data_IF_445173478269
#
_entry.id   IF_445173478269
#
_cell.length_a   1.000
_cell.length_b   1.000
_cell.length_c   1.000
_cell.angle_alpha   90.00
_cell.angle_beta   90.00
_cell.angle_gamma   90.00
#
_symmetry.space_group_name_H-M   'P 1'
#
loop_
_entity.id
_entity.type
_entity.pdbx_description
1 polymer ?
#
# COMPACT_ATOMS: atom_id res chain seq x y z
N UNK A 1 -2.30 23.59 34.49
CA UNK A 1 -0.82 24.42 33.68
C UNK A 1 -0.45 22.16 33.31
N UNK A 2 -0.47 22.36 31.97
CA UNK A 2 -0.18 21.08 30.78
C UNK A 2 1.16 20.85 30.98
N UNK A 3 1.80 20.03 31.84
CA UNK A 3 3.38 19.61 32.20
C UNK A 3 3.83 18.96 30.57
N UNK A 4 2.74 18.47 29.94
CA UNK A 4 3.61 17.95 28.71
C UNK A 4 4.50 18.68 27.63
N UNK A 5 4.01 19.46 27.34
CA UNK A 5 4.74 20.24 25.83
C UNK A 5 6.58 20.92 26.70
N UNK A 6 6.43 20.79 27.82
CA UNK A 6 8.27 21.32 28.19
C UNK A 6 9.62 19.82 28.31
N UNK A 7 8.74 19.07 28.23
CA UNK A 7 9.63 17.44 28.15
C UNK A 7 10.05 17.09 27.34
N UNK A 8 9.01 16.96 26.49
CA UNK A 8 9.24 16.19 24.88
C UNK A 8 10.39 17.11 23.58
N UNK A 9 11.06 15.78 23.38
CA UNK A 9 12.15 16.71 22.33
C UNK A 9 12.02 15.63 20.94
N UNK A 10 12.62 16.90 20.17
CA UNK A 10 12.20 15.88 18.56
C UNK A 10 13.17 15.25 18.79
N UNK A 11 12.57 13.62 18.34
CA UNK A 11 13.76 12.55 18.03
C UNK A 11 13.99 12.50 16.94
N UNK A 12 15.48 11.56 16.04
CA UNK A 12 15.24 11.37 14.80
C UNK A 12 15.31 9.34 15.35
N UNK A 13 14.84 8.23 14.55
CA UNK A 13 15.03 7.22 14.35
C UNK A 13 14.89 6.95 12.93
N UNK A 14 15.32 5.58 12.84
CA UNK A 14 15.44 4.56 11.64
C UNK A 14 14.48 3.91 11.51
N UNK A 15 14.52 3.19 10.13
CA UNK A 15 13.00 2.60 9.77
C UNK A 15 13.40 1.12 10.51
N UNK A 16 15.18 1.05 11.03
CA UNK A 16 15.63 -0.67 10.98
C UNK A 16 15.54 -0.31 12.69
N UNK A 17 15.14 0.71 13.38
CA UNK A 17 15.27 1.01 14.84
C UNK A 17 13.89 1.06 15.27
N UNK A 18 12.90 1.30 14.22
CA UNK A 18 11.23 0.61 13.81
C UNK A 18 10.67 -0.85 13.97
N UNK A 19 11.60 -1.49 13.99
CA UNK A 19 11.80 -3.06 13.43
C UNK A 19 11.24 -3.38 11.80
N UNK A 20 11.99 -2.21 10.54
CA UNK A 20 11.94 -2.13 9.43
C UNK A 20 12.53 -2.92 8.76
N UNK A 21 13.64 -3.63 8.90
CA UNK A 21 14.65 -4.25 7.91
C UNK A 21 14.98 -4.01 6.80
N UNK A 22 13.40 -4.28 5.82
CA UNK A 22 13.56 -4.36 4.42
C UNK A 22 13.59 -2.89 3.78
N UNK A 23 13.63 -2.93 2.28
CA UNK A 23 13.25 -1.62 1.78
C UNK A 23 11.53 -1.80 1.41
N UNK A 24 11.22 -0.31 1.41
CA UNK A 24 10.30 -0.12 0.70
C UNK A 24 9.37 1.33 0.52
N UNK A 25 8.37 1.63 0.81
CA UNK A 25 7.99 2.74 0.10
C UNK A 25 6.91 3.64 1.80
N UNK A 26 7.59 4.54 1.60
CA UNK A 26 6.75 5.75 2.96
C UNK A 26 5.82 6.22 2.26
N UNK A 27 4.17 6.09 2.53
CA UNK A 27 2.83 6.83 2.20
C UNK A 27 2.66 7.53 3.47
N UNK A 28 2.45 9.27 2.68
CA UNK A 28 1.77 9.93 3.96
C UNK A 28 -0.15 10.08 3.46
N UNK A 29 -0.45 9.51 4.24
CA UNK A 29 -1.98 9.53 4.00
C UNK A 29 -2.40 10.72 3.91
N UNK A 30 -2.33 11.91 4.35
CA UNK A 30 -3.31 13.43 4.30
C UNK A 30 -2.63 13.72 3.20
N UNK A 31 -1.38 13.41 2.80
CA UNK A 31 -1.07 14.40 1.57
C UNK A 31 -0.81 13.35 0.19
N UNK A 32 -1.10 12.35 0.58
CA UNK A 32 -0.57 11.21 -0.91
C UNK A 32 0.51 11.02 -1.68
N UNK A 33 1.37 11.95 -0.54
CA UNK A 33 2.87 11.92 -1.01
C UNK A 33 3.59 10.41 -0.63
N UNK A 34 4.71 10.03 -1.18
CA UNK A 34 5.15 8.50 -1.57
C UNK A 34 6.72 9.00 -1.41
N UNK A 35 7.56 8.20 -0.88
CA UNK A 35 9.44 8.04 -1.10
C UNK A 35 9.36 6.80 -1.11
N UNK A 36 10.20 6.00 -1.80
CA UNK A 36 10.77 5.04 -1.39
C UNK A 36 11.72 5.16 -0.25
N UNK A 37 11.93 4.38 0.74
CA UNK A 37 12.98 4.01 1.99
C UNK A 37 13.98 3.00 1.38
N UNK A 38 14.92 2.95 2.85
CA UNK A 38 15.48 2.03 3.12
C UNK A 38 15.78 1.91 4.41
N UNK A 39 15.93 0.85 5.48
CA UNK A 39 16.49 0.48 6.68
C UNK A 39 16.89 1.56 7.22
N UNK A 40 17.93 2.16 6.66
CA UNK A 40 18.71 3.23 7.84
C UNK A 40 18.44 4.53 6.66
N UNK A 41 17.28 5.50 6.27
CA UNK A 41 16.55 6.56 6.22
C UNK A 41 15.96 6.62 7.43
N UNK A 42 16.30 8.20 7.63
CA UNK A 42 15.87 8.90 9.13
C UNK A 42 14.78 9.52 8.87
N UNK A 43 13.83 8.62 9.91
CA UNK A 43 12.37 9.41 10.00
C UNK A 43 12.27 10.63 11.46
N UNK A 44 11.79 12.15 11.09
CA UNK A 44 12.33 13.03 12.22
C UNK A 44 10.63 13.02 12.78
N UNK A 45 10.79 13.10 14.01
CA UNK A 45 9.70 13.29 15.13
C UNK A 45 9.58 14.10 15.50
N UNK A 46 8.70 14.85 14.97
CA UNK A 46 8.53 16.70 15.02
C UNK A 46 7.46 16.83 16.46
N UNK A 47 7.98 16.08 17.38
CA UNK A 47 6.87 15.97 18.58
C UNK A 47 6.31 17.57 18.90
N UNK A 48 6.93 18.66 19.04
CA UNK A 48 6.88 19.52 19.12
C UNK A 48 5.30 20.39 18.73
N UNK A 49 5.11 19.85 17.41
CA UNK A 49 4.05 20.53 16.66
C UNK A 49 2.82 20.10 16.29
N UNK A 50 1.85 20.50 16.49
CA UNK A 50 0.80 19.89 16.64
C UNK A 50 -0.10 19.42 15.51
N UNK A 51 0.81 19.00 13.97
CA UNK A 51 0.84 18.39 13.03
C UNK A 51 1.08 17.31 13.21
N UNK A 52 -0.24 16.09 13.34
CA UNK A 52 -0.03 15.22 12.57
C UNK A 52 0.36 14.32 11.45
N UNK A 53 0.58 13.20 10.92
CA UNK A 53 0.97 12.58 9.99
C UNK A 53 0.74 10.95 10.22
N UNK A 54 0.08 10.61 9.14
CA UNK A 54 -0.20 8.97 8.76
C UNK A 54 0.49 8.89 7.85
N UNK A 55 1.94 8.28 8.78
CA UNK A 55 2.25 7.64 7.67
C UNK A 55 2.38 6.02 7.64
N UNK A 56 2.07 5.59 6.22
CA UNK A 56 2.26 4.07 6.24
C UNK A 56 3.59 3.66 5.53
N UNK A 57 4.14 2.27 5.95
CA UNK A 57 5.33 1.84 5.61
C UNK A 57 4.83 0.48 5.39
N UNK A 58 5.08 0.64 4.03
CA UNK A 58 4.91 -0.38 3.04
C UNK A 58 6.23 -0.92 2.64
N UNK A 59 6.44 -2.61 2.50
CA UNK A 59 7.64 -3.09 2.41
C UNK A 59 7.08 -3.32 0.67
N UNK A 60 8.23 -3.74 -0.03
CA UNK A 60 8.44 -4.12 -1.28
C UNK A 60 8.14 -5.26 -1.44
N UNK A 61 6.81 -5.86 -2.11
CA UNK A 61 6.71 -7.31 -2.49
C UNK A 61 7.68 -8.41 -3.52
N UNK A 62 7.95 -7.30 -4.31
CA UNK A 62 9.47 -7.32 -5.33
C UNK A 62 9.60 -6.32 -5.56
N UNK A 63 10.84 -5.98 -6.18
CA UNK A 63 11.55 -4.91 -6.82
C UNK A 63 10.59 -3.81 -7.22
N UNK A 64 10.77 -2.82 -7.02
CA UNK A 64 9.82 -2.22 -7.20
C UNK A 64 8.18 -1.75 -7.51
N UNK A 65 8.10 -2.73 -6.47
CA UNK A 65 6.08 -2.76 -6.34
C UNK A 65 6.11 -3.20 -5.18
N UNK A 66 4.90 -2.24 -4.13
CA UNK A 66 4.60 -2.27 -2.94
C UNK A 66 3.02 -2.03 -2.63
N UNK A 67 2.14 -3.12 -1.64
CA UNK A 67 0.97 -3.15 -1.95
C UNK A 67 0.91 -1.88 -0.48
N UNK A 68 0.10 -0.87 -0.36
CA UNK A 68 0.19 0.27 0.34
C UNK A 68 -1.19 -0.16 1.48
N UNK A 69 -2.01 -0.87 0.47
CA UNK A 69 -3.24 -1.41 1.49
C UNK A 69 -5.03 -0.15 0.25
N UNK A 70 -6.11 -0.35 1.36
CA UNK A 70 -7.17 -0.53 0.92
C UNK A 70 -7.44 1.57 1.34
N UNK A 71 -7.23 2.99 0.84
CA UNK A 71 -7.52 4.13 1.40
C UNK A 71 -8.77 4.51 2.12
N UNK A 72 -9.83 4.11 1.78
CA UNK A 72 -11.30 3.99 1.97
C UNK A 72 -11.29 3.24 3.15
N UNK A 73 -10.90 2.28 3.53
CA UNK A 73 -11.57 1.54 4.70
C UNK A 73 -10.85 1.03 5.88
N UNK A 74 -9.96 2.13 6.24
CA UNK A 74 -9.17 2.58 7.13
C UNK A 74 -7.70 1.22 6.67
N UNK A 75 -6.55 2.17 7.12
CA UNK A 75 -5.04 1.96 6.31
C UNK A 75 -4.68 0.42 6.89
N UNK A 76 -5.13 -0.40 7.91
CA UNK A 76 -4.64 -1.51 8.17
C UNK A 76 -5.25 -2.28 7.78
N UNK A 77 -4.37 -3.22 6.56
CA UNK A 77 -3.86 -4.33 6.15
C UNK A 77 -4.48 -5.52 7.14
N UNK A 78 -4.70 -4.76 8.67
CA UNK A 78 -5.34 -6.25 10.21
C UNK A 78 -6.60 -6.16 9.81
N UNK A 79 -7.48 -5.43 8.94
CA UNK A 79 -8.49 -5.51 8.95
C UNK A 79 -9.05 -6.62 8.15
N UNK A 80 -9.68 -7.58 8.37
CA UNK A 80 -10.04 -9.22 7.78
C UNK A 80 -10.20 -9.18 6.44
N UNK A 81 -10.33 -8.23 5.24
CA UNK A 81 -10.75 -8.15 4.18
C UNK A 81 -9.51 -8.21 3.22
N UNK A 82 -8.28 -8.64 3.52
CA UNK A 82 -7.35 -9.14 2.97
C UNK A 82 -5.80 -9.98 3.31
N UNK A 83 -6.65 -11.00 3.70
CA UNK A 83 -6.16 -12.50 4.98
C UNK A 83 -4.67 -12.48 4.11
N UNK A 84 -4.38 -13.10 2.94
CA UNK A 84 -3.19 -13.32 2.26
C UNK A 84 -3.23 -12.40 1.31
N UNK A 85 -1.40 -11.60 0.97
CA UNK A 85 -1.05 -11.22 -0.12
C UNK A 85 -0.04 -11.88 -0.40
N UNK A 86 -0.14 -12.39 -1.73
CA UNK A 86 1.71 -12.95 -1.69
C UNK A 86 1.68 -12.25 -3.41
N UNK A 87 3.38 -12.69 -3.85
CA UNK A 87 3.58 -12.09 -5.19
C UNK A 87 4.24 -13.16 -6.03
N UNK A 88 4.29 -13.64 -6.84
CA UNK A 88 5.27 -14.33 -8.13
C UNK A 88 5.20 -13.44 -9.28
N UNK A 89 6.46 -13.33 -9.51
CA UNK A 89 7.24 -12.38 -10.96
C UNK A 89 6.51 -11.74 -11.22
N UNK A 90 5.04 -11.33 -11.42
CA UNK A 90 4.48 -10.28 -11.60
C UNK A 90 2.87 -10.70 -11.76
N UNK A 91 2.74 -11.78 -10.40
CA UNK A 91 1.34 -11.81 -10.84
C UNK A 91 1.03 -11.97 -8.72
N UNK A 92 -0.08 -10.46 -8.57
CA UNK A 92 -0.12 -10.78 -7.43
C UNK A 92 -1.59 -11.54 -6.78
N UNK A 93 -0.76 -12.61 -5.96
CA UNK A 93 -2.33 -12.92 -5.33
C UNK A 93 -2.68 -12.47 -4.06
N UNK A 94 -4.16 -12.36 -3.99
CA UNK A 94 -4.80 -11.72 -2.76
C UNK A 94 -5.74 -12.90 -2.59
N UNK A 95 -6.15 -13.39 -1.45
CA UNK A 95 -7.37 -13.65 -0.63
C UNK A 95 -8.20 -12.45 -0.42
N UNK A 96 -9.26 -12.47 -0.85
CA UNK A 96 -9.96 -11.02 -0.03
C UNK A 96 -11.47 -11.52 0.60
N UNK A 97 -11.86 -10.93 1.48
CA UNK A 97 -13.27 -11.71 1.82
C UNK A 97 -14.22 -10.48 1.60
N UNK A 98 -15.31 -10.52 1.11
CA UNK A 98 -16.01 -9.95 0.52
C UNK A 98 -17.71 -10.27 0.32
N UNK A 99 -18.60 -9.07 -0.08
CA UNK A 99 -20.10 -9.23 -0.12
C UNK A 99 -20.74 -9.09 -1.77
N UNK A 100 -21.03 -9.86 -2.15
CA UNK A 100 -21.83 -9.40 -3.70
C UNK A 100 -22.24 -8.56 -3.87
N UNK A 101 -21.67 -8.14 -5.06
CA UNK A 101 -21.93 -6.48 -5.73
C UNK A 101 -20.99 -5.58 -4.85
N UNK A 102 -20.03 -5.85 -4.57
CA UNK A 102 -19.23 -5.00 -3.58
C UNK A 102 -17.77 -4.55 -4.34
N UNK A 103 -17.15 -3.31 -4.32
CA UNK A 103 -15.82 -3.02 -4.50
C UNK A 103 -14.89 -2.88 -3.28
N UNK A 104 -13.52 -3.02 -3.97
CA UNK A 104 -12.63 -2.84 -3.27
C UNK A 104 -10.91 -1.82 -4.07
N UNK A 105 -10.85 -0.58 -3.48
CA UNK A 105 -9.66 -0.20 -3.82
C UNK A 105 -8.57 -0.57 -3.30
N UNK A 106 -7.91 -0.94 -4.19
CA UNK A 106 -6.37 -0.90 -3.83
C UNK A 106 -5.40 -0.04 -4.34
N UNK A 107 -4.67 0.29 -3.39
CA UNK A 107 -3.57 1.76 -3.48
C UNK A 107 -2.31 0.70 -3.68
N UNK A 108 -1.43 0.89 -4.66
CA UNK A 108 -0.21 0.44 -4.99
C UNK A 108 0.70 1.19 -5.25
N UNK A 109 1.88 1.03 -4.68
CA UNK A 109 2.81 1.75 -5.24
C UNK A 109 4.25 0.43 -6.57
N UNK A 110 4.09 1.32 -7.77
CA UNK A 110 4.57 0.81 -9.07
C UNK A 110 5.29 1.59 -9.78
N UNK A 111 7.12 1.14 -9.26
CA UNK A 111 8.26 2.29 -10.53
C UNK A 111 7.74 2.61 -11.81
N UNK A 112 6.96 1.48 -12.42
CA UNK A 112 6.64 1.59 -13.90
C UNK A 112 5.42 1.50 -13.68
N UNK A 113 4.45 1.80 -14.82
CA UNK A 113 2.91 1.52 -15.07
C UNK A 113 3.19 0.31 -15.99
N UNK A 114 1.98 -0.36 -15.32
CA UNK A 114 1.84 -2.01 -16.03
C UNK A 114 0.85 -1.22 -17.05
N UNK A 115 1.41 -2.54 -18.88
CA UNK A 115 1.90 -1.74 -19.84
C UNK A 115 -0.58 -3.01 -19.86
N UNK A 116 -0.75 -3.35 -18.92
CA UNK A 116 -1.91 -4.21 -18.92
C UNK A 116 -2.29 -4.72 -17.37
N UNK A 117 -3.17 -4.84 -16.62
CA UNK A 117 -3.56 -5.31 -15.04
C UNK A 117 -5.03 -6.38 -16.00
N UNK A 118 -4.33 -8.07 -15.55
CA UNK A 118 -5.27 -8.51 -15.73
C UNK A 118 -5.74 -9.92 -14.92
N UNK A 119 -7.06 -10.36 -14.65
CA UNK A 119 -7.71 -11.13 -13.66
C UNK A 119 -7.45 -12.68 -14.45
N UNK A 120 -7.48 -13.78 -13.36
CA UNK A 120 -7.80 -15.35 -13.71
C UNK A 120 -8.88 -15.02 -13.39
N UNK A 121 -9.53 -14.82 -12.59
CA UNK A 121 -10.74 -14.88 -12.64
C UNK A 121 -11.87 -14.15 -12.99
N UNK A 122 -13.13 -15.05 -13.31
CA UNK A 122 -14.08 -14.71 -14.32
C UNK A 122 -15.16 -13.76 -13.37
N UNK A 123 -15.40 -14.26 -11.97
CA UNK A 123 -16.48 -13.41 -11.09
C UNK A 123 -16.20 -11.96 -10.66
N UNK A 124 -14.86 -11.54 -10.88
CA UNK A 124 -14.71 -10.05 -10.37
C UNK A 124 -13.75 -9.42 -11.56
N UNK A 125 -14.03 -8.73 -11.89
CA UNK A 125 -13.89 -7.18 -12.89
C UNK A 125 -12.76 -6.07 -12.09
N UNK A 126 -11.39 -6.02 -12.74
CA UNK A 126 -10.95 -4.71 -12.56
C UNK A 126 -10.78 -3.38 -13.30
N UNK A 127 -10.93 -2.67 -12.83
CA UNK A 127 -10.08 -1.22 -13.37
C UNK A 127 -9.13 -0.74 -13.32
N UNK A 128 -8.31 -0.38 -13.55
CA UNK A 128 -6.73 0.48 -12.77
C UNK A 128 -6.80 1.69 -13.58
N UNK A 129 -5.91 2.73 -12.76
CA UNK A 129 -5.51 3.83 -13.13
C UNK A 129 -3.79 4.03 -12.53
N UNK A 130 -3.54 4.73 -13.35
CA UNK A 130 -1.83 4.76 -13.06
C UNK A 130 -1.21 6.45 -12.97
N UNK A 131 -0.75 6.60 -12.07
CA UNK A 131 -0.29 7.85 -11.76
C UNK A 131 1.06 8.32 -11.87
N UNK A 132 1.93 8.75 -12.91
CA UNK A 132 3.31 8.33 -13.37
C UNK A 132 4.01 9.81 -12.37
N UNK A 133 3.32 10.88 -12.07
CA UNK A 133 4.12 11.47 -10.69
C UNK A 133 4.07 10.94 -9.77
N UNK A 134 3.34 10.24 -9.20
CA UNK A 134 3.05 10.10 -7.99
C UNK A 134 3.50 8.02 -7.87
N UNK A 135 4.02 7.46 -9.03
CA UNK A 135 3.95 6.24 -9.20
C UNK A 135 2.67 5.61 -8.63
N UNK A 136 1.91 5.76 -8.49
CA UNK A 136 0.65 5.12 -7.41
C UNK A 136 -0.27 4.53 -8.65
N UNK A 137 -0.09 3.27 -8.50
CA UNK A 137 -1.52 2.35 -9.19
C UNK A 137 -2.51 2.02 -8.54
N UNK A 138 -3.58 2.32 -8.67
CA UNK A 138 -4.77 2.43 -8.44
C UNK A 138 -5.48 1.20 -8.75
N UNK A 139 -6.17 -0.17 -8.45
CA UNK A 139 -7.08 -0.58 -8.60
C UNK A 139 -8.16 -0.61 -8.26
N UNK A 140 -9.05 -1.08 -8.68
CA UNK A 140 -10.61 -1.17 -7.84
C UNK A 140 -11.26 -2.52 -8.98
N UNK A 141 -11.28 -3.27 -7.97
CA UNK A 141 -12.12 -4.88 -8.10
C UNK A 141 -13.42 -4.52 -8.01
N UNK A 142 -14.29 -4.66 -8.31
CA UNK A 142 -15.61 -5.25 -8.63
C UNK A 142 -15.98 -6.69 -8.24
N UNK A 143 -16.78 -7.05 -7.51
CA UNK A 143 -16.91 -8.50 -7.06
C UNK A 143 -18.53 -9.17 -7.76
N UNK A 144 -18.61 -9.72 -8.77
CA UNK A 144 -20.00 -10.46 -8.76
C UNK A 144 -20.53 -11.24 -7.63
N UNK A 145 -21.66 -11.89 -8.04
CA UNK A 145 -22.39 -12.46 -7.14
C UNK A 145 -21.71 -14.05 -7.05
N UNK A 146 -21.25 -14.66 -8.16
CA UNK A 146 -19.83 -15.94 -7.99
C UNK A 146 -19.32 -15.35 -6.97
N UNK A 147 -18.59 -16.41 -5.55
CA UNK A 147 -18.00 -16.09 -4.87
C UNK A 147 -16.70 -16.73 -5.44
N UNK A 148 -15.29 -15.79 -4.71
CA UNK A 148 -14.14 -16.26 -5.54
C UNK A 148 -13.83 -15.72 -4.49
N UNK A 149 -12.92 -16.39 -3.11
CA UNK A 149 -12.11 -15.23 -2.16
C UNK A 149 -11.10 -15.63 -2.95
N UNK A 150 -10.15 -15.79 -4.53
CA UNK A 150 -8.65 -16.44 -4.45
C UNK A 150 -8.43 -15.01 -5.80
N UNK A 151 -8.17 -14.19 -5.42
CA UNK A 151 -8.05 -13.15 -6.98
C UNK A 151 -6.17 -13.05 -6.81
N UNK A 152 -6.82 -13.69 -8.86
CA UNK A 152 -4.96 -13.68 -9.05
C UNK A 152 -4.94 -12.58 -10.14
N UNK A 153 -4.24 -11.12 -10.24
CA UNK A 153 -3.85 -10.26 -10.70
C UNK A 153 -2.49 -10.04 -11.35
N UNK A 154 -2.36 -10.34 -12.88
CA UNK A 154 -1.25 -10.37 -13.53
C UNK A 154 -1.20 -8.88 -13.49
N UNK A 155 0.59 -8.48 -13.34
CA UNK A 155 1.10 -7.02 -14.34
C UNK A 155 1.77 -7.66 -15.59
N UNK A 156 1.38 -7.04 -16.38
CA UNK A 156 2.09 -7.28 -17.99
C UNK A 156 3.21 -6.18 -17.99
N UNK A 157 4.14 -6.08 -17.53
CA UNK A 157 5.25 -5.05 -17.33
C UNK A 157 5.96 -4.85 -19.00
N UNK A 158 6.86 -3.55 -19.22
CA UNK A 158 7.66 -3.75 -20.23
C UNK A 158 8.82 -4.11 -20.01
N UNK A 159 9.26 -5.24 -20.95
CA UNK A 159 10.68 -6.04 -20.78
C UNK A 159 11.28 -4.46 -21.45
N UNK A 160 12.29 -3.75 -20.80
CA UNK A 160 12.95 -3.17 -20.88
C UNK A 160 14.41 -3.70 -21.67
#
# INVERSE_FOLDING_TARGET
DLLWPRRVKDSTLTFRELGYPENGVLYDFFSAQIREIGPDDVIELKLKRMEFKYLIFAPFLKEGLALIGTPEKYVTCSNKLIPKIEIDSSELRLTVDYSPDSSLKLLLYSRSAPRDVTLKDTSTTVKWDYNDATQILELTLHFSTIPSNDISIKFNEEVL
#
